data_IF_979428578938
#
_entry.id   IF_979428578938
#
_cell.length_a   1.000
_cell.length_b   1.000
_cell.length_c   1.000
_cell.angle_alpha   90.00
_cell.angle_beta   90.00
_cell.angle_gamma   90.00
#
_symmetry.space_group_name_H-M   'P 1'
#
loop_
_entity.id
_entity.type
_entity.pdbx_description
1 polymer ?
#
# COMPACT_ATOMS: atom_id res chain seq x y z
N UNK A 1 -0.55 -10.25 -23.39
CA UNK A 1 -1.92 -10.77 -23.75
C UNK A 1 -2.63 -9.62 -24.41
N UNK A 2 -2.93 -9.88 -25.61
CA UNK A 2 -3.85 -9.41 -26.81
C UNK A 2 -5.32 -9.19 -26.80
N UNK A 3 -6.30 -8.37 -26.80
CA UNK A 3 -7.63 -8.40 -26.60
C UNK A 3 -8.15 -8.90 -25.45
N UNK A 4 -7.85 -7.97 -24.51
CA UNK A 4 -8.74 -7.96 -23.54
C UNK A 4 -9.55 -6.61 -22.91
N UNK A 5 -10.56 -6.78 -22.17
CA UNK A 5 -11.55 -5.42 -21.94
C UNK A 5 -11.16 -5.31 -20.32
N UNK A 6 -10.46 -3.96 -20.67
CA UNK A 6 -10.53 -3.13 -19.42
C UNK A 6 -11.50 -2.53 -18.50
N UNK A 7 -12.14 -2.95 -17.67
CA UNK A 7 -13.12 -2.59 -17.08
C UNK A 7 -12.67 -1.53 -16.30
N UNK A 8 -13.41 -0.13 -16.45
CA UNK A 8 -13.34 1.16 -15.80
C UNK A 8 -14.25 0.87 -14.28
N UNK A 9 -14.13 1.05 -13.50
CA UNK A 9 -14.99 1.11 -12.04
C UNK A 9 -14.85 2.35 -11.36
N UNK A 10 -14.08 3.21 -11.51
CA UNK A 10 -13.85 4.77 -11.07
C UNK A 10 -12.98 5.61 -11.78
N UNK A 11 -13.13 7.01 -11.74
CA UNK A 11 -12.52 8.15 -12.75
C UNK A 11 -12.27 9.07 -11.29
N UNK A 12 -11.23 9.36 -10.82
CA UNK A 12 -10.91 10.31 -10.14
C UNK A 12 -9.83 11.45 -10.27
N UNK A 13 -10.87 12.83 -10.50
CA UNK A 13 -9.73 13.92 -10.75
C UNK A 13 -8.89 14.54 -10.01
N UNK A 14 -7.94 14.73 -10.06
CA UNK A 14 -6.97 14.93 -9.40
C UNK A 14 -6.63 16.28 -9.86
N UNK A 15 -7.09 17.32 -9.56
CA UNK A 15 -6.98 18.76 -10.42
C UNK A 15 -5.79 19.97 -10.07
N UNK A 16 -5.02 19.18 -8.76
CA UNK A 16 -4.11 19.87 -8.25
C UNK A 16 -2.60 18.88 -8.96
N UNK A 17 -3.16 18.02 -9.06
CA UNK A 17 -2.06 17.16 -9.96
C UNK A 17 -1.82 17.38 -11.50
N UNK A 18 -2.82 17.79 -12.22
CA UNK A 18 -3.32 17.87 -13.60
C UNK A 18 -3.86 16.81 -14.50
N UNK A 19 -4.02 15.98 -13.68
CA UNK A 19 -4.38 13.99 -14.29
C UNK A 19 -5.42 13.75 -13.97
N UNK A 20 -6.09 12.76 -14.62
CA UNK A 20 -6.91 11.57 -13.95
C UNK A 20 -6.68 10.73 -14.20
N UNK A 21 -7.13 9.89 -12.61
CA UNK A 21 -6.63 8.17 -11.74
C UNK A 21 -7.89 8.11 -12.76
N UNK A 22 -7.57 6.75 -13.48
CA UNK A 22 -8.63 5.48 -13.81
C UNK A 22 -8.47 4.84 -13.53
N UNK A 23 -9.20 4.26 -12.50
CA UNK A 23 -9.40 2.98 -11.53
C UNK A 23 -9.85 1.87 -12.18
N UNK A 24 -8.79 0.66 -12.36
CA UNK A 24 -9.82 -0.48 -13.26
C UNK A 24 -10.01 -1.94 -12.31
N UNK A 25 -9.48 -1.47 -10.78
CA UNK A 25 -9.53 -2.03 -9.83
C UNK A 25 -9.27 -1.59 -8.59
N UNK A 26 -9.34 -2.43 -7.37
CA UNK A 26 -8.76 -2.15 -6.01
C UNK A 26 -7.72 -1.79 -5.95
N UNK A 27 -7.13 -0.80 -5.44
CA UNK A 27 -6.04 0.04 -5.10
C UNK A 27 -5.96 0.39 -3.74
N UNK A 28 -5.64 -0.56 -2.88
CA UNK A 28 -5.29 -0.64 -1.57
C UNK A 28 -4.21 0.66 -1.71
N UNK A 29 -4.66 1.85 -1.14
CA UNK A 29 -4.14 2.57 -0.75
C UNK A 29 -3.66 3.19 0.87
N UNK A 30 -4.25 1.79 1.52
CA UNK A 30 -3.86 1.80 3.07
C UNK A 30 -3.62 0.23 3.08
N UNK A 31 -2.08 -0.06 3.06
CA UNK A 31 -1.96 -1.37 3.25
C UNK A 31 -2.35 -1.60 5.04
N UNK A 32 -2.66 -2.64 4.85
CA UNK A 32 -3.29 -3.66 6.83
C UNK A 32 -1.90 -3.97 7.15
N UNK A 33 -1.67 -4.48 8.30
CA UNK A 33 -1.06 -5.22 8.83
C UNK A 33 -0.70 -6.49 8.80
N UNK A 34 0.14 -7.49 8.47
CA UNK A 34 0.03 -8.77 8.06
C UNK A 34 0.00 -9.64 9.50
N UNK A 35 -0.56 -11.29 9.55
CA UNK A 35 -1.23 -11.82 10.21
C UNK A 35 0.41 -12.13 11.79
N UNK A 36 1.17 -12.07 11.46
CA UNK A 36 2.27 -11.59 12.41
C UNK A 36 2.69 -9.87 11.88
N UNK A 37 2.69 -9.35 12.44
CA UNK A 37 2.98 -7.66 12.27
C UNK A 37 4.87 -7.71 12.48
N UNK A 38 5.84 -6.91 11.75
CA UNK A 38 7.46 -6.86 12.60
C UNK A 38 7.58 -5.94 13.81
N UNK A 39 5.79 -5.48 14.17
CA UNK A 39 5.96 -4.95 15.87
C UNK A 39 6.33 -6.02 16.76
N UNK A 40 5.89 -6.77 16.74
CA UNK A 40 5.82 -8.25 17.78
C UNK A 40 7.62 -8.74 17.24
N UNK A 41 8.38 -8.84 16.94
CA UNK A 41 10.08 -8.97 16.83
C UNK A 41 10.57 -7.34 17.19
N UNK A 42 10.09 -6.12 17.27
CA UNK A 42 10.52 -4.53 17.76
C UNK A 42 10.71 -5.11 19.43
N UNK A 43 11.97 -5.28 19.88
CA UNK A 43 12.28 -5.15 21.19
C UNK A 43 13.89 -4.34 21.56
N UNK A 44 14.04 -3.69 22.55
CA UNK A 44 15.00 -2.63 22.98
C UNK A 44 15.75 -3.35 23.55
N UNK A 45 17.21 -3.58 24.26
CA UNK A 45 18.10 -4.75 24.36
C UNK A 45 18.40 -3.55 25.71
N UNK A 46 19.12 -4.37 26.77
CA UNK A 46 19.70 -3.65 28.25
C UNK A 46 20.28 -2.48 27.56
N UNK A 47 21.13 -2.72 26.55
CA UNK A 47 22.03 -1.71 25.92
C UNK A 47 21.57 -0.32 25.02
N UNK A 48 19.85 -0.46 24.50
CA UNK A 48 19.63 0.87 24.32
C UNK A 48 19.26 0.44 22.72
N UNK A 49 19.89 -0.95 22.29
CA UNK A 49 19.66 -1.33 20.54
C UNK A 49 18.23 -2.02 20.33
N UNK A 50 17.68 -1.06 19.63
CA UNK A 50 16.42 -1.76 18.74
C UNK A 50 16.43 -3.26 18.16
N UNK A 51 16.23 -4.03 18.19
CA UNK A 51 15.61 -5.50 17.49
C UNK A 51 14.88 -5.40 16.87
N UNK A 52 14.97 -6.01 15.40
CA UNK A 52 13.54 -6.48 14.60
C UNK A 52 13.33 -5.07 13.79
N UNK A 53 13.56 -4.42 13.48
CA UNK A 53 13.56 -2.84 12.80
C UNK A 53 14.23 -3.11 11.30
N UNK A 54 14.72 -4.47 11.04
CA UNK A 54 15.06 -4.75 9.73
C UNK A 54 14.94 -6.33 9.79
#
# INVERSE_FOLDING_TARGET
>A
PDDFDVTVRNVRLCAGAGFVVVLTGDINTMPGLPKVPAAVNIDVDENGKITGLF
#
